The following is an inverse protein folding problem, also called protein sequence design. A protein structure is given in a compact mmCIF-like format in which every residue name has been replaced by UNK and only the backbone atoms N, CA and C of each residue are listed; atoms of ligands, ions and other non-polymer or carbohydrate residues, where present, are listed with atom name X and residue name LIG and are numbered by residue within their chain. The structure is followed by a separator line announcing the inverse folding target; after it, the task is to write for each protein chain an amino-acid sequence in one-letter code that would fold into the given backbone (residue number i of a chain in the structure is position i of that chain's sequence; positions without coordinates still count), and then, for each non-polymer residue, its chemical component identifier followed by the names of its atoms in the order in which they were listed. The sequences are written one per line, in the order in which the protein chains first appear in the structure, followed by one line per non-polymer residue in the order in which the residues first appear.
data_IF_010021223045
#
_entry.id   IF_010021223045
#
_cell.length_a   1.000
_cell.length_b   1.000
_cell.length_c   1.000
_cell.angle_alpha   90.00
_cell.angle_beta   90.00
_cell.angle_gamma   90.00
#
_symmetry.space_group_name_H-M   'P 1'
#
loop_
_entity.id
_entity.type
_entity.pdbx_description
1 polymer ?
#
# COMPACT_ATOMS: atom_id res chain seq x y z
N UNK A 1 -6.59 25.07 12.34
CA UNK A 1 -5.76 23.90 11.80
C UNK A 1 -4.67 24.24 10.36
N UNK A 2 -3.96 23.23 10.40
CA UNK A 2 -2.53 23.46 9.84
C UNK A 2 -2.07 22.04 9.38
N UNK A 3 -1.81 21.68 7.85
CA UNK A 3 -1.27 20.77 7.44
C UNK A 3 0.55 21.18 7.36
N UNK A 4 1.29 20.21 7.12
CA UNK A 4 3.02 19.91 6.46
C UNK A 4 2.88 18.77 5.84
N UNK A 5 3.93 18.90 4.81
CA UNK A 5 4.76 18.07 4.15
C UNK A 5 5.80 18.73 4.26
N UNK A 6 7.03 16.96 4.78
CA UNK A 6 8.60 17.23 5.03
C UNK A 6 8.81 18.64 5.95
N UNK A 7 7.52 19.01 6.67
CA UNK A 7 7.87 19.88 7.84
C UNK A 7 7.48 21.24 6.80
N UNK A 8 7.11 21.78 5.65
CA UNK A 8 7.03 22.51 4.98
C UNK A 8 5.23 22.70 4.81
N UNK A 9 4.43 23.71 5.31
CA UNK A 9 3.43 23.92 5.52
C UNK A 9 2.71 24.38 4.09
N UNK A 10 1.52 23.08 3.98
CA UNK A 10 1.27 23.17 2.51
C UNK A 10 -0.37 23.59 2.40
N UNK A 11 -0.81 24.07 3.94
CA UNK A 11 -2.13 24.35 3.30
C UNK A 11 -2.52 24.77 5.50
N UNK A 12 -3.33 25.73 5.41
CA UNK A 12 -3.83 26.05 6.84
C UNK A 12 -5.44 26.55 6.51
N UNK A 13 -6.14 26.45 7.84
CA UNK A 13 -7.05 26.97 8.13
C UNK A 13 -7.24 27.54 9.48
N UNK A 14 -7.79 28.95 9.15
CA UNK A 14 -8.50 29.12 10.80
C UNK A 14 -9.89 29.01 11.31
N UNK A 15 -10.40 28.50 12.28
CA UNK A 15 -11.25 27.67 12.65
C UNK A 15 -12.33 29.28 12.83
N UNK A 16 -12.71 29.86 12.14
CA UNK A 16 -13.61 30.90 12.55
C UNK A 16 -14.61 31.21 11.05
N UNK A 17 -15.85 31.71 11.74
CA UNK A 17 -16.81 31.56 10.88
C UNK A 17 -16.57 32.08 9.32
N UNK A 18 -16.50 31.53 8.31
CA UNK A 18 -16.21 32.75 6.91
C UNK A 18 -14.75 32.34 6.60
N UNK A 19 -13.93 31.86 7.44
CA UNK A 19 -12.83 31.33 6.35
C UNK A 19 -12.64 30.29 5.59
N UNK A 20 -11.64 30.87 4.65
CA UNK A 20 -11.39 29.58 3.78
C UNK A 20 -10.04 28.85 3.99
N UNK A 21 -9.44 27.94 3.67
CA UNK A 21 -8.37 27.40 3.71
C UNK A 21 -7.61 27.88 2.53
N UNK A 22 -6.29 28.16 2.93
CA UNK A 22 -5.06 29.02 2.62
C UNK A 22 -4.16 27.72 2.33
N UNK A 23 -3.84 27.78 0.89
CA UNK A 23 -2.73 27.07 0.03
C UNK A 23 -1.01 27.91 0.10
N UNK A 24 -0.50 26.71 0.47
CA UNK A 24 1.23 27.88 0.37
C UNK A 24 2.19 27.18 -0.86
N UNK A 25 2.12 26.12 -0.96
CA UNK A 25 3.13 25.54 -1.69
C UNK A 25 2.55 25.01 -3.13
N UNK A 26 2.96 25.58 -4.00
CA UNK A 26 2.81 25.41 -5.48
C UNK A 26 3.12 24.06 -6.14
N UNK A 27 3.27 22.60 -4.82
CA UNK A 27 3.52 21.26 -6.09
C UNK A 27 2.10 20.94 -5.67
N UNK A 28 1.35 21.64 -4.83
CA UNK A 28 -0.02 20.66 -4.13
C UNK A 28 -1.20 21.66 -4.53
N UNK A 29 -0.58 23.12 -5.44
CA UNK A 29 -1.78 23.99 -5.91
C UNK A 29 -3.33 23.32 -6.68
N UNK A 30 -3.22 22.80 -7.65
CA UNK A 30 -4.07 22.59 -8.49
C UNK A 30 -4.86 21.10 -7.99
N UNK A 31 -4.34 20.37 -6.97
CA UNK A 31 -4.84 18.81 -6.31
C UNK A 31 -4.81 18.62 -5.25
N UNK A 32 -4.86 19.74 -4.17
CA UNK A 32 -5.09 19.77 -3.21
C UNK A 32 -5.83 20.76 -2.65
N UNK A 33 -7.09 19.84 -2.07
CA UNK A 33 -8.11 20.54 -1.82
C UNK A 33 -8.45 20.17 0.15
N UNK A 34 -8.59 21.50 0.48
CA UNK A 34 -8.67 21.01 2.47
C UNK A 34 -9.96 21.26 2.53
N UNK A 35 -11.01 20.25 3.29
CA UNK A 35 -12.23 20.39 3.98
C UNK A 35 -12.61 22.04 5.02
N UNK A 36 -13.10 22.50 4.76
CA UNK A 36 -13.52 23.81 5.41
C UNK A 36 -13.79 23.85 7.21
N UNK A 37 -14.96 22.94 6.87
CA UNK A 37 -15.35 22.13 7.99
C UNK A 37 -14.63 21.06 9.08
N UNK A 38 -14.07 20.23 8.56
CA UNK A 38 -13.26 18.94 9.16
C UNK A 38 -12.04 19.24 9.14
N UNK A 39 -11.02 19.65 8.77
CA UNK A 39 -10.38 20.54 7.93
C UNK A 39 -9.57 18.89 7.24
N UNK A 40 -10.24 18.11 6.64
CA UNK A 40 -9.90 16.81 5.88
C UNK A 40 -9.08 17.64 5.09
N UNK A 41 -7.62 16.63 4.40
CA UNK A 41 -6.82 17.04 3.22
C UNK A 41 -7.24 16.11 2.22
N UNK A 42 -7.56 16.46 1.22
CA UNK A 42 -7.48 15.76 0.10
C UNK A 42 -6.39 15.94 -1.23
N UNK A 43 -5.70 15.25 -1.29
CA UNK A 43 -4.42 15.15 -2.33
C UNK A 43 -5.24 14.23 -3.75
N UNK A 44 -5.25 14.89 -5.16
CA UNK A 44 -5.55 14.39 -6.06
C UNK A 44 -4.70 13.90 -6.97
N UNK A 45 -4.38 12.42 -7.68
CA UNK A 45 -3.39 12.29 -8.65
C UNK A 45 -2.06 11.98 -7.90
N UNK A 46 -2.07 11.26 -6.59
CA UNK A 46 -0.33 10.82 -5.94
C UNK A 46 0.43 10.20 -7.07
N UNK A 47 1.95 10.41 -6.62
CA UNK A 47 3.14 10.41 -7.64
C UNK A 47 3.57 10.15 -6.51
N UNK A 48 4.78 8.84 -6.83
CA UNK A 48 5.97 8.25 -6.36
C UNK A 48 6.38 9.12 -5.13
N UNK A 49 6.99 10.86 -5.79
CA UNK A 49 7.77 12.15 -4.99
C UNK A 49 6.97 12.94 -3.96
N UNK A 50 5.36 12.29 -3.82
CA UNK A 50 5.08 12.92 -2.87
C UNK A 50 4.73 12.01 -1.62
N UNK A 51 5.26 10.93 -1.46
CA UNK A 51 5.47 10.06 -0.31
C UNK A 51 6.36 10.81 0.60
N UNK A 52 6.02 10.47 1.78
CA UNK A 52 6.54 11.54 2.85
C UNK A 52 5.91 11.75 4.02
N UNK A 53 6.29 12.16 5.06
CA UNK A 53 5.39 12.66 6.60
C UNK A 53 4.76 13.73 6.01
N UNK A 54 3.35 13.35 6.36
CA UNK A 54 2.13 14.53 6.69
C UNK A 54 1.90 15.19 8.02
N UNK A 55 2.04 16.03 8.63
CA UNK A 55 1.78 16.24 9.63
C UNK A 55 0.36 17.27 9.70
N UNK A 56 -0.61 16.82 10.50
CA UNK A 56 -1.82 17.69 10.99
C UNK A 56 -1.17 18.63 12.28
N UNK A 57 -2.16 19.90 12.38
CA UNK A 57 -1.68 20.33 13.85
C UNK A 57 -3.27 21.08 13.97
N UNK A 58 -3.59 20.68 14.68
CA UNK A 58 -4.82 21.13 15.77
C UNK A 58 -4.73 21.95 16.77
N UNK A 59 -5.34 23.08 16.38
CA UNK A 59 -5.29 24.21 17.65
C UNK A 59 -6.55 24.28 18.39
N UNK A 60 -6.52 24.11 19.26
CA UNK A 60 -7.99 24.34 20.17
C UNK A 60 -7.84 25.34 21.24
N UNK A 61 -7.39 26.74 21.48
CA UNK A 61 -7.33 27.77 22.47
C UNK A 61 -5.75 27.41 22.14
N UNK A 62 -5.28 27.25 23.76
CA UNK A 62 -3.36 27.09 23.33
C UNK A 62 -3.14 25.98 23.08
N UNK A 63 -3.89 24.31 23.27
CA UNK A 63 -3.61 23.25 23.27
C UNK A 63 -3.10 22.59 22.00
N UNK A 64 -1.98 22.33 21.28
CA UNK A 64 -1.84 21.88 20.51
C UNK A 64 -2.03 20.42 20.42
N UNK A 65 -2.86 19.38 19.30
CA UNK A 65 -2.29 18.14 18.90
C UNK A 65 -2.35 17.96 17.36
N UNK A 66 -0.73 17.43 17.84
CA UNK A 66 -0.22 16.98 16.44
C UNK A 66 -0.73 15.33 15.71
N UNK A 67 -0.66 15.00 14.52
CA UNK A 67 -1.10 13.78 14.41
C UNK A 67 -0.36 13.68 12.38
N UNK A 68 0.99 12.57 13.26
CA UNK A 68 1.67 12.28 11.92
C UNK A 68 1.40 10.95 11.06
N UNK A 69 1.69 11.20 9.81
CA UNK A 69 1.04 10.06 8.69
C UNK A 69 1.79 10.12 7.84
N UNK A 70 2.80 8.75 7.98
CA UNK A 70 3.74 8.61 6.98
C UNK A 70 3.35 8.06 5.53
N UNK A 71 2.87 8.40 4.51
CA UNK A 71 2.48 7.73 3.39
C UNK A 71 2.96 7.38 2.33
N UNK A 72 2.97 6.39 1.53
CA UNK A 72 3.74 5.89 0.40
C UNK A 72 3.08 5.70 -0.61
N UNK A 73 3.54 6.31 -1.55
CA UNK A 73 2.66 6.03 -3.04
C UNK A 73 3.56 4.93 -3.48
N UNK A 74 2.65 4.11 -4.66
CA UNK A 74 3.50 2.74 -4.78
C UNK A 74 3.22 2.99 -6.52
N UNK A 75 4.14 2.93 -7.75
CA UNK A 75 3.85 3.14 -8.84
C UNK A 75 3.26 1.57 -9.37
N UNK A 76 2.14 1.46 -9.33
CA UNK A 76 1.29 0.11 -9.78
C UNK A 76 1.72 0.17 -11.32
N UNK A 77 2.77 -0.21 -12.06
CA UNK A 77 2.79 -0.65 -13.50
C UNK A 77 1.40 -1.56 -13.74
N UNK A 78 0.77 -0.62 -14.24
CA UNK A 78 -0.46 -1.14 -15.01
C UNK A 78 -0.06 -2.00 -16.26
N UNK A 79 0.02 -3.09 -16.64
CA UNK A 79 0.07 -3.71 -17.81
C UNK A 79 -1.32 -2.81 -18.66
N UNK A 80 -1.16 -1.56 -19.04
CA UNK A 80 -2.33 -1.44 -20.15
C UNK A 80 -2.50 -2.98 -21.24
N UNK A 81 -3.88 -3.17 -21.05
CA UNK A 81 -4.53 -4.14 -21.30
C UNK A 81 -4.66 -4.37 -23.39
N UNK A 82 -3.97 -3.49 -23.78
CA UNK A 82 -3.94 -3.36 -25.56
C UNK A 82 -2.82 -4.29 -25.73
N UNK A 83 -2.61 -5.00 -24.71
CA UNK A 83 -1.37 -5.95 -25.64
C UNK A 83 -1.76 -7.09 -25.49
N UNK A 84 -3.03 -7.83 -25.63
CA UNK A 84 -3.54 -8.86 -25.20
C UNK A 84 -4.08 -9.34 -26.95
N UNK A 85 -3.64 -9.10 -28.12
CA UNK A 85 -3.99 -9.37 -29.12
C UNK A 85 -3.37 -9.32 -30.41
N UNK A 86 -2.24 -10.07 -30.11
CA UNK A 86 -1.26 -10.36 -31.51
C UNK A 86 -0.51 -11.91 -31.07
N UNK A 87 -0.68 -12.86 -32.03
CA UNK A 87 -1.56 -13.82 -32.34
C UNK A 87 -0.83 -15.28 -32.38
N UNK A 88 -1.82 -16.29 -32.52
CA UNK A 88 -1.94 -16.99 -32.51
C UNK A 88 -0.18 -17.91 -32.81
N UNK A 89 -0.54 -19.28 -32.09
CA UNK A 89 0.16 -20.51 -32.51
C UNK A 89 1.62 -20.53 -33.56
N UNK A 90 2.51 -21.01 -32.44
CA UNK A 90 3.70 -22.01 -33.35
C UNK A 90 3.67 -23.06 -32.39
N UNK A 91 3.21 -24.65 -32.46
CA UNK A 91 3.18 -25.55 -31.87
C UNK A 91 4.83 -25.92 -31.71
N UNK A 92 4.76 -25.82 -30.36
CA UNK A 92 5.92 -26.37 -29.59
C UNK A 92 5.55 -26.33 -27.72
N UNK A 93 5.03 -25.49 -26.91
CA UNK A 93 4.52 -25.05 -25.72
C UNK A 93 4.09 -26.60 -24.47
N UNK A 94 3.60 -27.38 -25.46
CA UNK A 94 2.77 -29.16 -25.08
C UNK A 94 3.50 -29.63 -24.23
N UNK A 95 5.05 -29.57 -25.26
CA UNK A 95 5.80 -30.78 -24.14
C UNK A 95 6.53 -30.07 -23.08
N UNK A 96 6.76 -28.68 -22.87
CA UNK A 96 7.30 -28.14 -21.77
C UNK A 96 6.11 -28.23 -20.09
N UNK A 97 5.04 -28.05 -20.73
CA UNK A 97 4.41 -27.87 -19.83
C UNK A 97 4.11 -29.24 -19.02
N UNK A 98 4.31 -30.30 -20.10
CA UNK A 98 4.04 -31.69 -19.02
C UNK A 98 5.09 -31.98 -18.75
N UNK A 99 6.46 -31.82 -18.75
CA UNK A 99 7.71 -31.85 -18.41
C UNK A 99 7.83 -30.88 -16.66
N UNK A 100 7.11 -29.71 -16.86
CA UNK A 100 7.26 -28.92 -15.43
C UNK A 100 6.05 -29.16 -14.67
N UNK A 101 5.07 -30.02 -15.11
CA UNK A 101 4.30 -30.20 -13.83
C UNK A 101 4.20 -31.68 -13.34
N UNK A 102 5.14 -32.55 -13.95
CA UNK A 102 5.88 -33.94 -13.49
C UNK A 102 6.81 -33.50 -12.44
N UNK A 103 7.83 -32.28 -12.89
CA UNK A 103 8.63 -31.75 -12.08
C UNK A 103 7.78 -31.52 -10.79
N UNK A 104 7.09 -30.46 -10.98
CA UNK A 104 6.32 -30.11 -9.82
C UNK A 104 5.79 -30.91 -9.18
N UNK A 105 4.84 -31.79 -9.64
CA UNK A 105 4.19 -32.90 -8.90
C UNK A 105 5.28 -33.68 -7.95
N UNK A 106 6.48 -34.04 -8.53
CA UNK A 106 7.84 -34.82 -7.59
C UNK A 106 8.21 -33.57 -6.23
N UNK A 107 8.09 -32.40 -7.04
CA UNK A 107 8.90 -31.34 -5.80
C UNK A 107 7.56 -31.20 -4.56
N UNK A 108 6.42 -31.17 -4.99
CA UNK A 108 5.64 -31.24 -4.01
C UNK A 108 5.46 -33.07 -3.53
N UNK A 109 5.50 -34.08 -3.78
CA UNK A 109 5.47 -35.15 -3.66
C UNK A 109 6.71 -35.19 -2.25
N UNK A 110 8.10 -34.75 -2.87
CA UNK A 110 9.64 -34.69 -2.09
C UNK A 110 9.10 -33.79 -0.73
N UNK A 111 8.27 -32.54 -0.69
CA UNK A 111 7.85 -31.62 0.05
C UNK A 111 6.82 -32.34 1.16
N UNK A 112 6.14 -33.28 1.00
CA UNK A 112 5.07 -34.11 1.32
C UNK A 112 6.01 -35.45 2.51
N UNK A 113 7.00 -36.00 1.78
CA UNK A 113 7.63 -37.33 2.29
C UNK A 113 8.45 -36.89 3.47
N UNK A 114 8.74 -35.25 3.46
CA UNK A 114 9.61 -35.14 4.63
C UNK A 114 9.06 -34.36 5.58
N UNK A 115 7.64 -33.64 5.74
CA UNK A 115 7.05 -33.18 6.41
C UNK A 115 6.41 -34.53 6.98
N UNK A 116 5.57 -35.41 6.58
CA UNK A 116 4.83 -36.74 7.18
C UNK A 116 5.66 -37.47 8.08
N UNK A 117 6.94 -37.29 8.07
CA UNK A 117 7.87 -38.19 8.60
C UNK A 117 8.11 -37.61 10.25
N UNK A 118 8.10 -36.41 10.20
CA UNK A 118 8.21 -35.57 11.10
C UNK A 118 6.84 -35.28 12.32
N UNK A 119 5.52 -35.39 11.68
CA UNK A 119 4.50 -35.15 12.00
C UNK A 119 4.41 -36.59 12.78
N UNK A 120 4.74 -37.68 11.90
CA UNK A 120 3.98 -38.71 12.97
C UNK A 120 4.98 -39.25 13.87
N UNK A 121 6.43 -38.86 13.95
CA UNK A 121 7.32 -38.86 15.05
C UNK A 121 6.93 -38.30 16.84
N UNK A 122 6.06 -36.51 16.38
CA UNK A 122 5.53 -35.85 17.05
C UNK A 122 4.15 -36.61 18.16
N UNK A 123 3.57 -37.47 17.36
CA UNK A 123 2.40 -37.80 17.39
C UNK A 123 2.75 -38.96 18.56
N UNK A 124 3.53 -39.97 18.50
CA UNK A 124 4.58 -41.43 19.02
C UNK A 124 4.19 -41.04 20.33
N UNK A 125 4.34 -39.03 20.69
CA UNK A 125 4.96 -39.08 22.14
C UNK A 125 4.10 -37.96 22.79
N UNK A 126 3.10 -37.84 22.84
CA UNK A 126 2.53 -37.20 23.88
C UNK A 126 2.33 -37.75 25.20
N UNK A 127 3.06 -37.69 26.36
CA UNK A 127 3.14 -38.38 27.82
C UNK A 127 2.13 -37.49 28.43
N UNK A 128 1.40 -38.33 29.08
CA UNK A 128 0.35 -38.26 29.88
C UNK A 128 0.73 -37.15 31.16
N UNK A 129 -0.41 -36.26 31.40
CA UNK A 129 -0.65 -35.47 32.77
C UNK A 129 -1.30 -33.76 32.31
N UNK A 130 -2.47 -33.37 32.97
CA UNK A 130 -2.68 -33.19 34.73
C UNK A 130 -4.56 -33.78 34.79
#
# INVERSE_FOLDING_TARGET
MEWRFENERIARIKLSIGNKPQYEDERFRDRLKMDDQTGTLTINNMTVSDSGCYQLSIFIGIEETIKKFNVTVNETAIPSVHTVLISAAAAAGSLFIVVAIVIFCICIKMDQDTERVQTQMIYANLPFLK
#
